data_IF_789560130511
#
_entry.id   IF_789560130511
#
_cell.length_a   1.000
_cell.length_b   1.000
_cell.length_c   1.000
_cell.angle_alpha   90.00
_cell.angle_beta   90.00
_cell.angle_gamma   90.00
#
_symmetry.space_group_name_H-M   'P 1'
#
loop_
_entity.id
_entity.type
_entity.pdbx_description
1 polymer ?
#
# COMPACT_ATOMS: atom_id res chain seq x y z
N UNK A 1 -14.29 -7.65 -6.54
CA UNK A 1 -13.67 -7.30 -5.03
C UNK A 1 -14.90 -7.58 -4.13
N UNK A 2 -15.91 -6.22 -4.35
CA UNK A 2 -16.91 -5.82 -3.85
C UNK A 2 -17.86 -7.06 -3.42
N UNK A 3 -17.82 -8.03 -4.63
CA UNK A 3 -19.06 -8.95 -4.56
C UNK A 3 -18.23 -10.38 -4.12
N UNK A 4 -17.35 -10.15 -3.62
CA UNK A 4 -15.92 -11.60 -2.34
C UNK A 4 -16.26 -10.68 -1.42
N UNK A 5 -16.08 -9.47 -0.88
CA UNK A 5 -16.04 -8.77 0.44
C UNK A 5 -16.73 -7.13 0.69
N UNK A 6 -18.09 -7.63 0.68
CA UNK A 6 -19.14 -6.40 0.22
C UNK A 6 -18.76 -5.33 1.21
N UNK A 7 -18.08 -5.45 2.62
CA UNK A 7 -17.85 -5.14 3.34
C UNK A 7 -16.40 -3.94 3.31
N UNK A 8 -15.69 -4.23 1.99
CA UNK A 8 -14.53 -3.73 1.63
C UNK A 8 -14.57 -2.33 1.11
N UNK A 9 -16.01 -1.95 0.81
CA UNK A 9 -16.18 -0.60 0.23
C UNK A 9 -15.25 0.67 0.48
N UNK A 10 -15.00 0.96 1.96
CA UNK A 10 -14.48 1.99 2.62
C UNK A 10 -12.91 1.77 2.60
N UNK A 11 -12.28 0.86 1.40
CA UNK A 11 -11.04 0.82 1.07
C UNK A 11 -10.74 1.60 -0.25
N UNK A 12 -12.39 2.12 -1.13
CA UNK A 12 -11.85 2.66 -2.17
C UNK A 12 -12.47 4.01 -1.52
N UNK A 13 -11.70 5.00 -2.92
CA UNK A 13 -11.54 6.64 -2.88
C UNK A 13 -11.98 6.87 -4.33
N UNK A 14 -12.54 7.65 -4.34
CA UNK A 14 -12.60 8.46 -5.36
C UNK A 14 -11.12 8.79 -6.37
N UNK A 15 -11.16 8.07 -7.43
CA UNK A 15 -9.45 8.21 -8.33
C UNK A 15 -10.01 9.23 -9.50
N UNK A 16 -9.36 8.92 -10.44
CA UNK A 16 -9.27 10.31 -12.02
C UNK A 16 -10.42 8.89 -13.24
N UNK A 17 -11.72 9.85 -13.45
CA UNK A 17 -12.35 9.23 -14.48
C UNK A 17 -13.27 8.10 -13.61
N UNK A 18 -12.82 6.92 -14.64
CA UNK A 18 -14.03 6.21 -14.12
C UNK A 18 -12.74 5.03 -13.11
N UNK A 19 -11.75 5.56 -12.53
CA UNK A 19 -11.15 4.37 -11.50
C UNK A 19 -10.69 5.25 -10.02
N UNK A 20 -10.47 4.11 -8.98
CA UNK A 20 -11.00 4.62 -8.09
C UNK A 20 -9.34 4.47 -7.12
N UNK A 21 -8.85 4.96 -6.09
CA UNK A 21 -8.24 4.87 -5.12
C UNK A 21 -8.48 3.85 -4.68
N UNK A 22 -7.19 3.17 -3.98
CA UNK A 22 -7.26 2.09 -3.42
C UNK A 22 -6.29 2.13 -2.03
N UNK A 23 -7.03 1.87 -0.58
CA UNK A 23 -6.43 2.05 0.54
C UNK A 23 -5.70 0.58 0.77
N UNK A 24 -4.58 0.64 0.11
CA UNK A 24 -3.71 -0.74 0.05
C UNK A 24 -3.32 -1.26 1.64
N UNK A 25 -2.92 0.51 2.46
CA UNK A 25 -2.51 -0.15 4.19
C UNK A 25 -3.34 -0.45 4.59
N UNK A 26 -5.10 0.73 4.88
CA UNK A 26 -5.87 0.14 5.32
C UNK A 26 -6.37 -1.57 5.41
N UNK A 27 -6.31 -1.65 4.00
CA UNK A 27 -6.65 -3.34 3.48
C UNK A 27 -5.54 -4.48 4.41
N UNK A 28 -4.55 -4.06 4.88
CA UNK A 28 -3.45 -4.79 5.18
C UNK A 28 -3.41 -4.80 6.78
N UNK A 29 -4.15 -3.54 7.08
CA UNK A 29 -4.19 -3.57 8.73
C UNK A 29 -5.26 -4.30 8.92
N UNK A 30 -6.55 -3.81 8.23
CA UNK A 30 -7.68 -4.91 8.71
C UNK A 30 -7.35 -6.25 8.67
N UNK A 31 -6.87 -6.82 7.75
CA UNK A 31 -6.59 -8.44 7.31
C UNK A 31 -5.82 -8.67 8.97
N UNK A 32 -4.57 -7.67 9.36
CA UNK A 32 -4.01 -8.47 10.52
C UNK A 32 -4.57 -8.36 11.75
N UNK A 33 -5.77 -7.73 11.82
CA UNK A 33 -6.41 -7.56 12.86
C UNK A 33 -7.63 -8.81 12.73
N UNK A 34 -8.07 -9.53 11.72
CA UNK A 34 -9.08 -10.09 11.58
C UNK A 34 -8.38 -10.99 11.95
N UNK A 35 -7.19 -11.29 12.11
CA UNK A 35 -6.09 -12.44 12.42
C UNK A 35 -5.66 -12.64 13.90
N UNK A 36 -6.48 -11.45 14.65
CA UNK A 36 -6.11 -11.41 16.04
C UNK A 36 -4.64 -10.76 16.44
N UNK A 37 -3.76 -10.49 15.41
CA UNK A 37 -2.81 -9.71 15.72
C UNK A 37 -2.52 -8.42 16.88
N UNK A 38 -1.83 -8.50 17.65
CA UNK A 38 -2.22 -7.50 19.39
C UNK A 38 -1.85 -6.58 18.60
N UNK A 39 -0.79 -5.77 18.07
CA UNK A 39 -0.24 -4.81 17.76
C UNK A 39 -0.04 -4.82 16.44
N UNK A 40 -0.70 -3.73 16.05
CA UNK A 40 -0.36 -3.33 14.10
C UNK A 40 -0.02 -2.01 14.26
N UNK A 41 1.41 -1.40 13.42
CA UNK A 41 1.80 -0.15 12.96
C UNK A 41 1.68 0.46 11.71
N UNK A 42 1.19 1.41 10.86
CA UNK A 42 1.54 1.60 9.99
C UNK A 42 2.05 2.81 9.55
N UNK A 43 3.03 3.04 9.12
CA UNK A 43 4.40 4.02 9.26
C UNK A 43 4.01 5.46 8.23
N UNK A 44 2.45 5.00 7.47
CA UNK A 44 1.93 6.49 6.80
C UNK A 44 2.92 6.56 5.51
N UNK A 45 3.79 6.13 5.08
CA UNK A 45 5.04 6.49 4.08
C UNK A 45 4.39 5.79 2.58
N UNK A 46 3.69 7.10 2.11
CA UNK A 46 3.74 6.92 0.40
C UNK A 46 4.83 6.94 -0.66
N UNK A 47 5.26 5.65 -0.88
CA UNK A 47 6.27 5.59 -1.92
C UNK A 47 6.43 6.43 -2.89
N UNK A 48 5.17 6.95 -3.87
CA UNK A 48 5.15 7.64 -4.50
C UNK A 48 5.58 8.75 -4.80
N UNK A 49 4.31 9.28 -3.35
CA UNK A 49 4.96 10.68 -2.62
C UNK A 49 6.42 11.22 -2.02
N UNK A 50 7.05 10.15 -1.66
CA UNK A 50 8.19 10.14 -0.62
C UNK A 50 9.51 9.54 -1.96
N UNK A 51 9.64 10.35 -2.88
CA UNK A 51 10.48 10.62 -4.02
C UNK A 51 12.21 10.08 -3.39
N UNK A 52 12.41 10.98 -2.77
CA UNK A 52 13.99 11.28 -2.03
C UNK A 52 14.46 10.27 -1.13
N UNK A 53 13.35 9.22 -0.62
CA UNK A 53 13.54 8.31 0.69
C UNK A 53 13.33 6.87 0.07
N UNK A 54 12.15 6.09 -1.27
CA UNK A 54 11.58 5.42 -1.65
C UNK A 54 11.77 5.52 -3.52
N UNK A 55 11.65 4.27 -3.81
CA UNK A 55 11.66 3.90 -5.31
C UNK A 55 10.14 3.36 -5.07
N UNK A 56 9.27 3.98 -6.33
CA UNK A 56 8.30 3.44 -6.21
C UNK A 56 8.06 3.55 -7.96
N UNK A 57 7.07 2.24 -8.14
CA UNK A 57 6.60 1.54 -9.65
C UNK A 57 5.73 2.31 -10.03
N UNK A 58 4.38 3.21 -9.39
CA UNK A 58 3.65 4.03 -9.35
C UNK A 58 4.16 5.32 -10.13
N UNK A 59 5.14 6.35 -9.41
CA UNK A 59 5.93 7.34 -10.25
C UNK A 59 6.33 7.13 -11.59
N UNK A 60 7.21 5.53 -11.37
CA UNK A 60 8.25 5.27 -12.17
C UNK A 60 7.25 5.28 -13.69
N UNK A 61 5.78 4.26 -13.29
CA UNK A 61 4.69 4.56 -14.94
C UNK A 61 4.20 5.97 -14.98
N UNK A 62 3.84 6.86 -14.48
CA UNK A 62 3.70 8.38 -14.51
C UNK A 62 4.44 8.85 -15.29
N UNK A 63 5.53 8.70 -15.38
CA UNK A 63 6.60 9.14 -15.82
C UNK A 63 7.41 8.59 -17.13
N UNK A 64 6.76 7.40 -17.63
CA UNK A 64 7.01 6.52 -18.64
C UNK A 64 8.67 6.27 -18.72
N UNK A 65 9.12 6.31 -17.38
CA UNK A 65 10.50 5.42 -17.24
C UNK A 65 10.48 3.85 -17.33
N UNK A 66 11.46 3.32 -17.83
CA UNK A 66 12.42 1.95 -18.28
C UNK A 66 11.91 0.93 -17.23
N UNK A 67 12.79 1.33 -16.15
CA UNK A 67 12.97 0.45 -14.86
C UNK A 67 12.57 1.80 -13.45
N UNK A 68 12.61 0.97 -12.34
CA UNK A 68 12.86 1.80 -11.27
C UNK A 68 13.79 0.76 -10.39
N UNK A 69 14.53 1.81 -9.27
CA UNK A 69 15.31 1.04 -7.93
C UNK A 69 13.84 0.11 -7.18
N UNK A 70 14.21 -0.99 -6.22
CA UNK A 70 13.42 -1.71 -5.28
C UNK A 70 13.69 -1.32 -4.12
N UNK A 71 12.55 -1.55 -2.74
CA UNK A 71 12.93 -1.33 -1.45
C UNK A 71 12.91 -2.94 -0.53
N UNK A 72 13.84 -2.94 0.15
CA UNK A 72 13.82 -4.20 0.84
C UNK A 72 12.87 -3.79 2.35
N UNK A 73 12.19 -4.55 3.15
CA UNK A 73 11.87 -4.79 4.37
C UNK A 73 12.57 -5.92 4.92
N UNK A 74 13.44 -5.95 5.92
CA UNK A 74 14.41 -6.71 6.47
C UNK A 74 13.83 -7.00 7.88
N UNK A 75 14.29 -7.96 8.92
CA UNK A 75 13.99 -8.36 10.09
C UNK A 75 14.42 -9.27 10.44
N UNK A 76 15.20 -9.22 11.59
CA UNK A 76 16.28 -10.24 12.15
C UNK A 76 16.14 -10.34 13.19
N UNK A 77 16.66 -11.61 14.25
CA UNK A 77 17.21 -11.97 15.49
C UNK A 77 18.43 -11.40 15.51
N UNK A 78 18.82 -10.29 16.49
CA UNK A 78 20.32 -10.20 17.24
C UNK A 78 21.06 -11.14 17.77
N UNK A 79 22.20 -11.81 17.73
CA UNK A 79 22.39 -12.34 18.60
C UNK A 79 22.93 -11.36 20.30
#
# INVERSE_FOLDING_TARGET
>A
FLEASPASEHLFGPGQGDRYHFDLPGYCSASLVAMDIGHIVNLDLDTCALEDAYFSNRRRNHRGEPDYGRNASVIMLAP
#
